data_IF_968942662205
#
_entry.id   IF_968942662205
#
_cell.length_a   1.000
_cell.length_b   1.000
_cell.length_c   1.000
_cell.angle_alpha   90.00
_cell.angle_beta   90.00
_cell.angle_gamma   90.00
#
_symmetry.space_group_name_H-M   'P 1'
#
loop_
_entity.id
_entity.type
_entity.pdbx_description
1 polymer ?
#
# COMPACT_ATOMS: atom_id res chain seq x y z
N UNK A 1 -39.49 29.77 -12.79
CA UNK A 1 -39.83 29.12 -13.92
C UNK A 1 -38.16 28.98 -14.84
N UNK A 2 -37.67 27.95 -14.95
CA UNK A 2 -36.63 27.32 -15.69
C UNK A 2 -35.39 27.63 -15.05
N UNK A 3 -34.62 26.19 -14.75
CA UNK A 3 -33.82 25.85 -15.56
C UNK A 3 -32.27 26.38 -15.83
N UNK A 4 -31.20 25.54 -15.04
CA UNK A 4 -30.43 24.50 -15.20
C UNK A 4 -29.32 24.53 -15.62
N UNK A 5 -28.05 24.02 -15.47
CA UNK A 5 -27.14 23.17 -16.31
C UNK A 5 -25.87 24.09 -17.58
N UNK A 6 -24.84 23.85 -16.95
CA UNK A 6 -23.32 22.99 -17.40
C UNK A 6 -23.10 23.28 -18.90
N UNK A 7 -21.32 23.01 -18.67
CA UNK A 7 -20.92 22.26 -19.99
C UNK A 7 -19.85 23.63 -19.49
N UNK A 8 -18.53 22.72 -18.98
CA UNK A 8 -17.65 21.49 -19.86
C UNK A 8 -16.54 22.43 -20.93
N UNK A 9 -15.67 22.57 -20.18
CA UNK A 9 -13.95 21.74 -21.21
C UNK A 9 -13.10 22.03 -22.27
N UNK A 10 -12.27 22.51 -22.14
CA UNK A 10 -10.98 22.50 -22.71
C UNK A 10 -10.35 23.96 -23.60
N UNK A 11 -9.26 23.77 -23.67
CA UNK A 11 -8.39 24.08 -24.81
C UNK A 11 -6.42 24.05 -24.27
N UNK A 12 -6.28 22.74 -24.43
CA UNK A 12 -4.48 22.80 -24.60
C UNK A 12 -4.95 22.10 -25.34
N UNK A 13 -3.97 22.09 -27.15
CA UNK A 13 -3.43 21.10 -27.93
C UNK A 13 -2.25 22.06 -28.31
N UNK A 14 -1.43 21.41 -28.64
CA UNK A 14 -0.17 21.67 -29.70
C UNK A 14 0.68 22.89 -29.78
N UNK A 15 1.97 22.32 -29.43
CA UNK A 15 3.04 22.74 -30.68
C UNK A 15 3.95 21.79 -30.61
N UNK A 16 4.37 20.32 -31.36
CA UNK A 16 5.59 20.09 -31.91
C UNK A 16 6.64 20.99 -32.96
N UNK A 17 7.86 21.07 -32.82
CA UNK A 17 9.06 20.57 -33.33
C UNK A 17 9.41 21.52 -34.69
N UNK A 18 10.17 21.82 -34.98
CA UNK A 18 11.49 22.24 -35.73
C UNK A 18 12.78 22.71 -34.67
N UNK A 19 14.19 22.95 -35.40
CA UNK A 19 14.50 21.44 -36.43
C UNK A 19 16.10 21.98 -36.26
N UNK A 20 17.19 20.13 -36.20
CA UNK A 20 18.10 20.32 -36.94
C UNK A 20 19.52 21.28 -37.22
N UNK A 21 20.71 20.03 -36.49
CA UNK A 21 21.79 19.70 -36.96
C UNK A 21 22.75 20.72 -37.28
N UNK A 22 24.00 20.75 -36.38
CA UNK A 22 24.94 20.79 -36.86
C UNK A 22 26.32 20.06 -36.29
N UNK A 23 26.98 19.75 -36.99
CA UNK A 23 28.50 18.29 -37.02
C UNK A 23 29.30 19.20 -36.48
N UNK A 24 30.40 18.28 -35.49
CA UNK A 24 31.85 18.54 -35.36
C UNK A 24 32.60 17.26 -35.00
N UNK A 25 33.87 16.81 -35.50
CA UNK A 25 33.75 15.72 -35.00
C UNK A 25 35.14 15.36 -33.75
N UNK A 26 35.69 14.12 -33.27
CA UNK A 26 36.63 13.56 -32.54
C UNK A 26 37.33 14.71 -31.26
N UNK A 27 36.90 13.48 -30.01
CA UNK A 27 38.01 12.97 -29.43
C UNK A 27 37.91 12.39 -28.68
N UNK A 28 38.50 10.93 -27.68
CA UNK A 28 38.73 9.68 -27.58
C UNK A 28 38.69 9.85 -26.62
N UNK A 29 38.28 8.74 -25.93
CA UNK A 29 38.36 7.96 -24.57
C UNK A 29 38.05 8.75 -23.31
N UNK A 30 36.88 8.15 -22.46
CA UNK A 30 37.38 7.95 -21.29
C UNK A 30 36.20 6.92 -20.65
N UNK A 31 36.26 6.16 -20.30
CA UNK A 31 35.03 5.03 -19.70
C UNK A 31 34.48 5.61 -18.33
N UNK A 32 33.07 4.84 -18.36
CA UNK A 32 32.50 5.26 -17.62
C UNK A 32 33.16 5.82 -16.09
N UNK A 33 32.20 6.02 -14.69
CA UNK A 33 32.09 5.84 -13.78
C UNK A 33 30.19 5.32 -13.67
N UNK A 34 30.23 4.18 -13.45
CA UNK A 34 28.77 3.72 -12.72
C UNK A 34 28.37 4.70 -12.14
N UNK A 35 27.13 5.37 -12.36
CA UNK A 35 26.41 5.94 -11.81
C UNK A 35 25.95 5.28 -10.15
N UNK A 36 26.54 5.74 -9.16
CA UNK A 36 26.29 5.49 -7.96
C UNK A 36 24.66 5.73 -7.70
N UNK A 37 23.72 5.01 -7.52
CA UNK A 37 22.75 5.78 -6.97
C UNK A 37 22.91 6.10 -6.01
N UNK A 38 22.70 7.25 -6.26
CA UNK A 38 22.68 8.13 -4.21
C UNK A 38 21.42 7.10 -4.16
N UNK A 39 20.70 6.58 -2.81
CA UNK A 39 19.50 6.36 -2.78
C UNK A 39 18.48 7.15 -2.21
N UNK A 40 17.43 7.20 -2.84
CA UNK A 40 16.39 8.06 -3.24
C UNK A 40 15.93 8.39 -1.21
N UNK A 41 16.44 9.27 -1.14
CA UNK A 41 15.81 9.80 0.25
C UNK A 41 14.00 10.19 0.25
N UNK A 42 13.58 9.72 1.02
CA UNK A 42 12.28 9.85 1.26
C UNK A 42 11.94 10.67 2.39
N UNK A 43 11.05 11.65 2.02
CA UNK A 43 11.51 12.88 3.06
C UNK A 43 10.70 12.20 4.33
N UNK A 44 11.04 13.32 5.96
CA UNK A 44 11.07 12.84 6.96
C UNK A 44 9.90 13.53 8.21
N UNK A 45 9.42 14.33 7.03
CA UNK A 45 8.19 15.24 7.77
C UNK A 45 8.89 15.91 9.16
N UNK A 46 10.35 16.49 9.13
CA UNK A 46 10.93 16.89 10.49
C UNK A 46 10.37 18.25 10.43
N UNK A 47 10.37 19.04 9.06
CA UNK A 47 9.82 20.76 9.52
C UNK A 47 8.46 21.09 8.81
N UNK A 48 8.15 22.10 9.82
CA UNK A 48 7.13 23.29 9.66
C UNK A 48 7.43 23.75 8.33
N UNK A 49 6.30 23.82 7.14
CA UNK A 49 6.52 24.85 5.64
C UNK A 49 5.29 25.26 6.12
N UNK A 50 4.71 26.53 5.17
CA UNK A 50 3.83 27.21 4.46
C UNK A 50 2.39 26.09 4.09
N UNK A 51 2.66 24.67 3.62
CA UNK A 51 2.15 23.61 3.29
C UNK A 51 1.95 22.90 4.53
N UNK A 52 3.20 22.45 5.55
CA UNK A 52 3.03 22.02 6.60
C UNK A 52 2.67 22.56 7.67
N UNK A 53 1.46 22.40 7.90
CA UNK A 53 1.22 23.54 9.31
C UNK A 53 0.64 23.02 10.18
N UNK A 54 0.16 21.65 10.16
CA UNK A 54 0.03 20.83 11.22
C UNK A 54 0.91 19.61 11.53
N UNK A 55 1.22 19.76 13.09
CA UNK A 55 1.87 18.54 13.45
C UNK A 55 1.43 17.61 14.26
N UNK A 56 1.87 16.40 13.72
CA UNK A 56 1.52 15.38 14.61
C UNK A 56 2.40 14.60 15.15
N UNK A 57 2.07 14.32 16.50
CA UNK A 57 3.39 14.02 17.50
C UNK A 57 3.10 12.64 17.85
N UNK A 58 4.09 11.73 17.15
CA UNK A 58 4.05 10.58 17.28
C UNK A 58 4.97 9.42 18.16
N UNK A 59 4.92 9.24 19.85
CA UNK A 59 6.29 8.65 20.00
C UNK A 59 7.01 9.86 20.96
N UNK A 60 6.19 10.88 21.13
CA UNK A 60 7.14 12.42 21.44
C UNK A 60 8.01 13.08 20.47
N UNK A 61 7.86 12.48 18.80
CA UNK A 61 8.32 12.91 17.98
C UNK A 61 6.97 13.75 16.94
N UNK A 62 8.36 14.79 16.24
CA UNK A 62 7.10 15.99 15.63
C UNK A 62 7.30 15.10 14.05
N UNK A 63 5.86 15.22 13.53
CA UNK A 63 5.62 15.02 11.94
C UNK A 63 4.84 16.18 11.37
N UNK A 64 5.26 17.04 10.62
CA UNK A 64 4.71 18.08 9.95
C UNK A 64 3.58 17.86 8.59
N UNK A 65 2.47 17.57 8.58
CA UNK A 65 1.92 17.56 7.50
C UNK A 65 0.90 18.52 7.13
N UNK A 66 0.79 18.29 5.77
CA UNK A 66 -0.48 19.29 4.89
C UNK A 66 -1.78 18.72 5.45
N UNK A 67 -2.48 19.11 6.69
CA UNK A 67 -4.08 18.85 7.19
C UNK A 67 -4.70 18.72 6.05
N UNK A 68 -4.83 19.52 5.34
CA UNK A 68 -6.13 19.70 3.99
C UNK A 68 -6.10 18.19 3.43
N UNK A 69 -4.55 17.74 2.96
CA UNK A 69 -3.83 16.83 2.38
C UNK A 69 -4.35 15.45 2.71
N UNK A 70 -4.11 15.02 3.90
CA UNK A 70 -3.80 13.85 4.64
C UNK A 70 -5.69 14.02 4.97
N UNK A 71 -6.31 14.84 5.33
CA UNK A 71 -8.14 14.65 5.47
C UNK A 71 -8.25 14.45 4.55
N UNK A 72 -8.52 14.77 3.37
CA UNK A 72 -8.82 14.49 2.40
C UNK A 72 -8.93 13.12 1.91
N UNK A 73 -8.00 11.71 2.63
CA UNK A 73 -7.70 10.55 2.06
C UNK A 73 -8.00 9.76 3.31
N UNK A 74 -8.55 10.38 4.29
CA UNK A 74 -8.74 9.67 5.75
C UNK A 74 -9.75 10.63 6.60
N UNK A 75 -10.78 9.75 6.88
CA UNK A 75 -12.04 9.95 7.66
C UNK A 75 -11.70 10.48 8.92
N UNK A 76 -10.59 9.02 9.70
CA UNK A 76 -10.04 9.17 10.73
C UNK A 76 -9.05 10.82 11.16
N UNK A 77 -8.60 10.74 10.05
CA UNK A 77 -7.76 12.33 9.62
C UNK A 77 -8.39 13.45 10.51
N UNK A 78 -9.48 13.36 9.26
CA UNK A 78 -10.50 14.69 9.15
C UNK A 78 -11.20 14.99 10.26
N UNK A 79 -11.49 13.76 11.36
CA UNK A 79 -12.14 13.92 12.54
C UNK A 79 -11.26 14.36 13.51
N UNK A 80 -9.53 13.74 13.67
CA UNK A 80 -8.80 14.44 14.97
C UNK A 80 -8.46 15.60 14.56
N UNK A 81 -8.43 16.09 12.99
CA UNK A 81 -7.49 16.92 13.08
C UNK A 81 -9.11 18.69 12.93
N UNK A 82 -10.00 18.38 12.98
CA UNK A 82 -11.10 19.65 12.38
C UNK A 82 -12.43 19.44 13.60
N UNK A 83 -12.18 18.21 14.22
CA UNK A 83 -13.28 17.55 15.32
C UNK A 83 -14.67 18.56 15.41
N UNK A 84 -14.88 19.10 16.11
CA UNK A 84 -16.45 19.50 15.80
C UNK A 84 -16.23 20.98 15.78
N UNK A 85 -14.92 21.96 15.62
CA UNK A 85 -15.10 23.17 15.57
C UNK A 85 -14.82 23.54 14.03
N UNK A 86 -14.61 22.84 12.97
CA UNK A 86 -13.99 23.04 11.90
C UNK A 86 -12.74 23.52 11.73
N UNK A 87 -11.97 23.78 12.88
CA UNK A 87 -10.78 24.51 12.56
C UNK A 87 -9.97 23.60 12.93
N UNK A 88 -8.54 23.63 11.60
CA UNK A 88 -7.62 22.82 12.03
C UNK A 88 -7.08 22.67 13.14
N UNK A 89 -6.65 21.57 14.15
CA UNK A 89 -5.71 21.93 15.23
C UNK A 89 -4.71 21.95 14.72
N UNK A 90 -3.93 22.33 15.36
CA UNK A 90 -2.50 23.02 15.00
C UNK A 90 -1.18 21.72 15.33
N UNK A 91 -1.82 20.66 16.61
CA UNK A 91 -0.88 19.86 16.93
C UNK A 91 -1.73 18.82 17.31
N UNK A 92 -1.74 17.48 16.83
CA UNK A 92 -2.43 16.21 16.87
C UNK A 92 -1.79 15.16 17.07
N UNK A 93 -2.18 14.37 18.70
CA UNK A 93 -1.59 13.02 19.39
C UNK A 93 -1.54 11.84 18.22
N UNK A 94 -0.68 11.45 18.00
CA UNK A 94 -0.88 10.21 17.78
C UNK A 94 -0.39 9.17 18.16
N UNK A 95 -1.40 8.09 18.97
CA UNK A 95 -1.10 7.59 20.06
C UNK A 95 -0.90 5.98 19.45
N UNK A 96 -0.68 4.83 19.89
CA UNK A 96 -0.49 3.19 20.04
C UNK A 96 0.14 3.00 18.66
N UNK A 97 0.49 3.52 18.07
CA UNK A 97 1.70 3.49 16.97
C UNK A 97 3.02 4.18 16.89
N UNK A 98 3.78 3.02 16.71
CA UNK A 98 5.39 3.41 16.86
C UNK A 98 5.48 4.83 15.40
N UNK A 99 6.28 4.87 15.78
CA UNK A 99 6.96 6.23 14.84
C UNK A 99 7.58 5.70 13.93
N UNK A 100 8.06 5.17 13.37
CA UNK A 100 8.74 4.52 12.14
C UNK A 100 7.63 4.08 11.48
N UNK A 101 6.36 3.36 11.89
CA UNK A 101 5.49 2.70 10.98
C UNK A 101 4.38 4.25 10.43
N UNK A 102 4.75 5.04 11.38
CA UNK A 102 3.34 6.21 11.13
C UNK A 102 4.19 6.74 10.17
N UNK A 103 5.48 7.07 10.32
CA UNK A 103 6.59 7.83 8.90
C UNK A 103 6.18 7.01 7.77
N UNK A 104 6.02 5.67 7.52
CA UNK A 104 6.43 5.01 6.54
C UNK A 104 5.02 5.25 5.77
N UNK A 105 4.06 5.46 6.26
CA UNK A 105 2.15 5.88 6.17
C UNK A 105 2.40 6.82 5.32
N UNK A 106 3.10 7.86 5.51
CA UNK A 106 3.20 9.21 5.37
C UNK A 106 3.93 9.13 3.89
N UNK A 107 5.04 8.47 4.00
CA UNK A 107 6.02 8.34 2.88
C UNK A 107 5.41 8.29 1.87
N UNK A 108 4.59 6.93 2.01
CA UNK A 108 3.43 6.23 1.25
C UNK A 108 2.38 6.55 0.58
N UNK A 109 1.53 7.93 1.60
CA UNK A 109 0.52 8.71 1.24
C UNK A 109 1.21 9.81 0.41
N UNK A 110 2.03 10.29 0.89
CA UNK A 110 2.48 11.95 0.34
C UNK A 110 3.08 12.05 -0.60
N UNK A 111 3.03 13.10 -1.65
CA UNK A 111 4.13 12.70 -2.62
C UNK A 111 4.86 14.09 -2.01
N UNK A 112 5.98 14.09 -1.59
CA UNK A 112 7.11 14.99 -1.02
C UNK A 112 8.46 14.32 -0.95
N UNK A 113 9.33 14.26 -1.53
CA UNK A 113 9.51 15.05 -2.82
C UNK A 113 8.86 13.78 -4.09
N UNK A 114 8.57 12.82 -3.32
CA UNK A 114 8.13 11.44 -4.24
C UNK A 114 7.63 10.50 -3.30
N UNK A 115 6.17 9.58 -3.69
CA UNK A 115 5.92 9.14 -2.71
C UNK A 115 6.88 7.35 -3.20
N UNK A 116 7.04 7.19 -1.58
CA UNK A 116 7.75 5.69 -1.45
C UNK A 116 6.30 4.36 -1.63
N UNK A 117 7.24 3.65 -3.00
CA UNK A 117 6.49 2.37 -3.37
C UNK A 117 6.12 1.46 -2.46
N UNK A 118 5.32 0.81 -2.50
CA UNK A 118 4.91 -0.39 -1.85
C UNK A 118 5.60 -1.50 -2.30
N UNK A 119 6.10 -1.97 -1.21
CA UNK A 119 7.18 -3.32 -1.73
C UNK A 119 7.00 -4.67 -0.45
N UNK A 120 7.79 -5.68 -1.09
CA UNK A 120 7.59 -6.55 0.05
C UNK A 120 7.79 -6.39 1.57
N UNK A 121 8.88 -5.68 1.43
CA UNK A 121 9.38 -4.91 2.74
C UNK A 121 8.60 -4.10 3.83
N UNK A 122 7.69 -3.31 3.08
CA UNK A 122 6.98 -2.80 3.93
C UNK A 122 5.56 -2.65 3.77
N UNK A 123 5.11 -3.61 2.82
CA UNK A 123 3.34 -3.88 2.66
C UNK A 123 2.53 -3.99 3.79
N UNK A 124 3.51 -5.06 4.85
CA UNK A 124 2.70 -5.34 5.91
C UNK A 124 2.19 -4.09 6.93
N UNK A 125 3.47 -3.21 7.09
CA UNK A 125 3.34 -1.92 8.07
C UNK A 125 2.39 -1.05 6.95
N UNK A 126 2.28 -1.13 6.24
CA UNK A 126 1.53 0.28 5.33
C UNK A 126 -0.01 -0.23 5.60
N UNK A 127 -0.34 -2.15 5.02
CA UNK A 127 -1.71 -2.71 5.77
C UNK A 127 -1.94 -2.19 7.00
N UNK A 128 -1.18 -2.61 7.74
CA UNK A 128 -1.95 -2.57 9.22
C UNK A 128 -2.15 -0.85 9.42
N UNK A 129 -0.89 0.07 9.18
CA UNK A 129 -1.47 1.72 8.85
C UNK A 129 -2.13 2.11 8.47
N UNK A 130 -2.70 1.89 7.06
CA UNK A 130 -3.45 2.22 6.33
C UNK A 130 -5.32 2.13 7.17
N UNK A 131 -5.31 0.74 7.68
CA UNK A 131 -6.28 -0.01 7.93
C UNK A 131 -6.30 1.14 9.66
N UNK A 132 -5.85 1.20 10.42
CA UNK A 132 -6.10 1.91 11.37
C UNK A 132 -6.17 3.62 11.44
N UNK A 133 -5.63 4.24 10.33
CA UNK A 133 -5.93 5.44 10.10
C UNK A 133 -6.57 5.76 8.71
N UNK A 134 -7.54 4.46 8.67
CA UNK A 134 -8.59 5.09 7.33
C UNK A 134 -7.98 5.15 6.12
N UNK A 135 -6.90 5.32 5.60
CA UNK A 135 -6.23 5.53 4.62
C UNK A 135 -6.57 4.86 3.00
N UNK A 136 -7.98 4.67 2.81
CA UNK A 136 -8.48 4.21 1.71
C UNK A 136 -7.71 3.79 0.34
N UNK A 137 -7.23 4.99 -0.29
CA UNK A 137 -6.39 4.87 -1.47
C UNK A 137 -4.82 4.25 -1.22
N UNK A 138 -4.80 4.46 -0.14
CA UNK A 138 -3.00 3.38 0.34
C UNK A 138 -3.45 1.76 0.56
N UNK A 139 -4.60 1.92 1.24
CA UNK A 139 -5.52 0.75 1.52
C UNK A 139 -5.63 -0.52 -0.16
N UNK A 140 -6.03 0.29 -1.20
CA UNK A 140 -6.58 -0.12 -2.32
C UNK A 140 -5.18 -0.48 -3.06
N UNK A 141 -4.35 0.48 -3.15
CA UNK A 141 -2.69 -0.10 -3.50
C UNK A 141 -1.88 -0.98 -3.03
N UNK A 142 -2.10 -1.22 -1.53
CA UNK A 142 -1.82 -2.45 -0.68
C UNK A 142 -2.62 -3.73 -1.19
N UNK A 143 -3.33 -3.97 -1.32
CA UNK A 143 -4.70 -4.93 -2.37
C UNK A 143 -4.15 -4.80 -4.00
N UNK A 144 -4.17 -4.37 -4.27
CA UNK A 144 -3.50 -4.60 -5.90
C UNK A 144 -2.15 -4.50 -6.32
N UNK A 145 -1.04 -4.10 -5.15
CA UNK A 145 0.30 -5.09 -5.13
C UNK A 145 -0.19 -6.72 -4.90
N UNK A 146 -0.69 -6.51 -3.65
CA UNK A 146 -0.67 -8.19 -3.28
C UNK A 146 -1.56 -8.78 -4.60
N UNK A 147 -2.62 -8.48 -5.24
CA UNK A 147 -3.32 -9.42 -6.43
C UNK A 147 -2.16 -9.45 -7.36
N UNK A 148 -1.49 -8.18 -7.25
CA UNK A 148 -0.54 -9.01 -8.85
C UNK A 148 1.31 -9.64 -8.52
N UNK A 149 1.63 -9.76 -6.85
CA UNK A 149 2.16 -10.25 -6.86
C UNK A 149 2.27 -11.65 -5.89
N UNK A 150 1.47 -11.92 -5.69
CA UNK A 150 1.16 -13.22 -5.05
C UNK A 150 1.56 -14.63 -5.14
N UNK A 151 1.81 -14.65 -6.26
CA UNK A 151 2.40 -15.43 -7.11
C UNK A 151 4.13 -15.83 -7.15
N UNK A 152 4.62 -14.78 -6.33
CA UNK A 152 6.13 -14.39 -5.87
C UNK A 152 6.15 -14.30 -4.49
N UNK A 153 5.50 -14.13 -3.73
CA UNK A 153 5.51 -13.78 -2.46
C UNK A 153 6.09 -15.55 -1.63
N UNK A 154 6.79 -14.90 -0.53
CA UNK A 154 7.46 -16.19 -0.38
C UNK A 154 5.85 -16.59 1.00
N UNK A 155 6.21 -18.03 1.81
CA UNK A 155 5.81 -18.16 3.10
C UNK A 155 5.41 -17.46 3.92
N UNK A 156 6.51 -16.71 4.57
CA UNK A 156 6.59 -16.34 5.74
C UNK A 156 5.55 -14.55 5.38
N UNK A 157 6.14 -14.21 3.97
CA UNK A 157 5.31 -12.93 3.45
C UNK A 157 3.54 -12.94 3.32
N UNK A 158 2.72 -14.35 2.67
CA UNK A 158 1.79 -15.06 3.05
C UNK A 158 1.18 -15.04 4.36
N UNK A 159 1.93 -15.59 5.06
CA UNK A 159 1.33 -15.76 6.37
C UNK A 159 1.12 -14.54 7.12
N UNK A 160 2.33 -13.15 6.98
CA UNK A 160 1.97 -12.05 7.80
C UNK A 160 1.14 -11.14 6.96
N UNK A 161 1.12 -11.39 6.06
CA UNK A 161 -0.15 -10.39 5.04
C UNK A 161 -1.64 -11.14 5.58
N UNK A 162 -1.81 -12.47 5.46
CA UNK A 162 -3.10 -13.39 5.91
C UNK A 162 -3.41 -12.43 7.53
N UNK A 163 -2.35 -12.51 8.51
CA UNK A 163 -2.64 -12.32 9.15
C UNK A 163 -3.28 -10.85 9.55
N UNK A 164 -2.06 -10.11 8.87
CA UNK A 164 -2.45 -8.29 9.09
C UNK A 164 -3.84 -7.93 8.60
N UNK A 165 -4.06 -8.43 7.35
CA UNK A 165 -5.27 -8.66 6.87
C UNK A 165 -6.35 -8.86 7.23
N UNK A 166 -6.60 -9.55 8.32
CA UNK A 166 -6.96 -10.76 8.96
C UNK A 166 -7.77 -9.24 10.23
N UNK A 167 -7.24 -8.56 10.69
CA UNK A 167 -7.50 -8.01 11.82
C UNK A 167 -8.15 -6.42 11.18
N UNK A 168 -8.23 -6.32 9.48
CA UNK A 168 -8.79 -4.96 9.30
C UNK A 168 -9.65 -5.34 8.69
N UNK A 169 -10.17 -5.82 7.38
CA UNK A 169 -11.51 -6.80 6.77
C UNK A 169 -10.95 -8.12 6.13
N UNK A 170 -11.89 -9.12 6.97
CA UNK A 170 -11.50 -10.21 6.37
C UNK A 170 -12.48 -10.86 5.40
N UNK A 171 -13.75 -10.22 5.12
CA UNK A 171 -14.07 -10.17 3.66
C UNK A 171 -13.64 -9.45 2.38
N UNK A 172 -12.57 -9.11 2.49
CA UNK A 172 -11.95 -8.78 1.23
C UNK A 172 -11.21 -9.58 0.34
N UNK A 173 -11.77 -9.64 -0.84
CA UNK A 173 -11.32 -10.14 -1.84
C UNK A 173 -9.49 -10.78 -1.75
N UNK A 174 -8.77 -9.95 -1.37
CA UNK A 174 -7.57 -9.67 -1.05
C UNK A 174 -7.26 -11.31 -0.08
N UNK A 175 -8.12 -10.85 0.99
CA UNK A 175 -8.15 -12.39 2.00
C UNK A 175 -8.28 -13.75 1.48
N UNK A 176 -9.10 -13.53 0.81
CA UNK A 176 -9.43 -14.79 -0.41
C UNK A 176 -8.31 -15.12 -0.87
N UNK A 177 -7.98 -14.36 -1.76
CA UNK A 177 -6.65 -14.68 -2.70
C UNK A 177 -5.51 -15.35 -2.23
N UNK A 178 -5.17 -15.02 -0.47
CA UNK A 178 -4.19 -15.27 0.19
C UNK A 178 -4.38 -16.57 0.60
N UNK A 179 -5.97 -16.59 1.33
CA UNK A 179 -6.18 -18.01 1.63
C UNK A 179 -6.19 -19.41 0.84
N UNK A 180 -7.06 -18.96 -0.40
CA UNK A 180 -6.46 -19.88 -1.75
C UNK A 180 -4.89 -19.89 -2.04
N UNK A 181 -4.23 -19.47 -1.61
CA UNK A 181 -2.69 -19.18 -2.50
C UNK A 181 -2.11 -20.08 -0.94
N UNK A 182 -2.62 -20.17 -0.08
CA UNK A 182 -2.07 -20.85 1.25
C UNK A 182 -2.45 -21.82 1.40
N UNK A 183 -3.81 -22.45 0.43
CA UNK A 183 -4.41 -23.81 0.76
C UNK A 183 -3.75 -24.65 -0.34
N UNK A 184 -2.72 -23.70 -1.35
CA UNK A 184 -2.26 -24.85 -2.47
C UNK A 184 -0.96 -25.33 -2.05
N UNK A 185 0.03 -24.30 -0.56
CA UNK A 185 1.26 -24.70 -0.07
C UNK A 185 1.07 -26.37 0.75
N UNK A 186 2.34 -27.39 0.59
CA UNK A 186 2.66 -28.55 0.38
C UNK A 186 2.21 -28.43 2.31
N UNK A 187 1.85 -30.00 2.69
CA UNK A 187 1.57 -30.27 4.04
C UNK A 187 2.35 -29.43 5.23
N UNK A 188 4.05 -29.84 4.83
CA UNK A 188 5.08 -29.78 5.54
C UNK A 188 5.62 -28.00 5.89
N UNK A 189 4.99 -27.28 4.97
CA UNK A 189 5.37 -25.83 5.02
C UNK A 189 4.10 -25.37 5.52
N UNK A 190 2.59 -25.64 5.71
CA UNK A 190 1.76 -25.28 6.24
C UNK A 190 1.70 -25.94 8.33
N UNK A 191 2.00 -26.99 8.42
CA UNK A 191 2.92 -27.22 9.28
C UNK A 191 3.26 -26.62 10.29
N UNK A 192 4.56 -26.04 9.67
CA UNK A 192 5.23 -25.09 10.32
C UNK A 192 5.15 -24.29 11.19
N UNK A 193 3.70 -23.63 10.29
CA UNK A 193 3.01 -21.95 10.58
C UNK A 193 2.32 -22.16 12.16
N UNK A 194 2.73 -20.69 12.50
CA UNK A 194 2.49 -20.40 13.67
C UNK A 194 0.91 -19.80 13.86
N UNK A 195 -0.03 -20.84 13.47
CA UNK A 195 -1.72 -20.74 13.11
C UNK A 195 -2.41 -19.72 14.50
N UNK A 196 -1.81 -20.30 15.82
CA UNK A 196 -1.96 -19.23 16.63
C UNK A 196 -2.33 -17.87 16.98
N UNK A 197 -1.16 -17.12 15.33
CA UNK A 197 -1.02 -15.56 15.96
C UNK A 197 -2.43 -15.16 14.54
N UNK A 198 -3.36 -16.19 13.67
CA UNK A 198 -4.23 -16.01 12.83
C UNK A 198 -5.86 -16.44 13.73
N UNK A 199 -6.95 -15.46 13.33
CA UNK A 199 -7.73 -15.49 14.01
C UNK A 199 -8.31 -16.82 13.31
N UNK A 200 -9.25 -17.82 14.22
CA UNK A 200 -9.37 -19.23 14.16
C UNK A 200 -10.38 -19.38 13.02
N UNK A 201 -11.49 -18.67 12.22
CA UNK A 201 -12.05 -18.69 11.60
C UNK A 201 -11.27 -18.30 9.90
N UNK A 202 -10.52 -17.55 10.25
CA UNK A 202 -9.33 -17.00 9.02
C UNK A 202 -8.76 -18.88 8.71
N UNK A 203 -8.08 -20.02 9.55
CA UNK A 203 -7.84 -20.86 9.75
C UNK A 203 -8.52 -22.08 9.20
N UNK A 204 -9.80 -21.95 9.61
CA UNK A 204 -10.95 -22.56 9.14
C UNK A 204 -11.21 -22.34 7.84
N UNK A 205 -11.70 -21.40 7.25
CA UNK A 205 -11.33 -20.90 6.07
C UNK A 205 -10.39 -21.56 4.53
N UNK A 206 -9.40 -21.71 4.96
CA UNK A 206 -7.93 -22.04 4.78
C UNK A 206 -8.20 -23.45 4.79
N UNK A 207 -8.74 -24.64 5.83
CA UNK A 207 -8.60 -25.91 5.77
C UNK A 207 -10.23 -26.09 4.48
N UNK A 208 -11.06 -25.24 4.96
CA UNK A 208 -12.00 -25.33 4.24
C UNK A 208 -11.42 -24.96 2.80
N UNK A 209 -10.99 -24.11 2.04
CA UNK A 209 -10.57 -24.38 1.01
C UNK A 209 -9.71 -25.66 0.48
N UNK A 210 -9.24 -26.22 1.39
CA UNK A 210 -8.00 -26.81 0.74
C UNK A 210 -8.77 -28.06 0.94
N UNK A 211 -9.78 -29.03 1.90
CA UNK A 211 -10.28 -29.93 1.17
C UNK A 211 -11.59 -29.62 0.39
N UNK A 212 -11.61 -28.52 -0.13
CA UNK A 212 -12.25 -28.54 -1.52
C UNK A 212 -11.34 -28.77 -2.91
N UNK A 213 -10.23 -28.06 -2.49
CA UNK A 213 -9.02 -28.62 -3.39
C UNK A 213 -8.91 -29.93 -3.82
N UNK A 214 -8.60 -30.93 -2.70
CA UNK A 214 -8.24 -32.02 -3.03
C UNK A 214 -9.28 -33.30 -2.68
N UNK A 215 -10.63 -32.49 -2.52
CA UNK A 215 -11.41 -33.61 -3.11
C UNK A 215 -11.76 -33.37 -4.55
N UNK A 216 -11.65 -32.18 -4.97
CA UNK A 216 -11.59 -31.88 -6.99
C UNK A 216 -10.80 -32.82 -7.73
N UNK A 217 -9.70 -32.86 -6.95
CA UNK A 217 -7.87 -33.32 -7.27
C UNK A 217 -8.37 -35.15 -7.49
N UNK A 218 -8.95 -35.80 -6.21
CA UNK A 218 -9.70 -36.66 -6.61
C UNK A 218 -10.16 -37.46 -7.25
N UNK A 219 -11.52 -36.74 -7.07
CA UNK A 219 -11.98 -36.78 -8.66
C UNK A 219 -11.97 -36.74 -9.89
N UNK A 220 -11.26 -35.91 -9.96
CA UNK A 220 -10.06 -36.06 -10.98
C UNK A 220 -9.25 -37.20 -11.58
N UNK A 221 -8.55 -37.38 -10.52
CA UNK A 221 -7.88 -38.82 -10.88
C UNK A 221 -8.66 -39.98 -11.03
N UNK A 222 -10.17 -40.19 -10.13
CA UNK A 222 -10.82 -41.05 -10.49
C UNK A 222 -11.43 -41.74 -11.86
N UNK A 223 -11.69 -40.47 -12.30
CA UNK A 223 -12.13 -40.34 -13.92
C UNK A 223 -11.37 -40.08 -15.11
N UNK A 224 -9.78 -39.77 -15.07
CA UNK A 224 -9.12 -39.74 -15.96
C UNK A 224 -8.45 -41.04 -16.32
N UNK A 225 -8.87 -42.14 -15.38
CA UNK A 225 -8.71 -43.61 -15.83
C UNK A 225 -9.42 -44.38 -16.66
N UNK A 226 -10.53 -44.06 -17.34
CA UNK A 226 -11.63 -44.38 -17.69
C UNK A 226 -11.63 -44.19 -18.90
N UNK A 227 -10.94 -43.51 -19.82
CA UNK A 227 -10.95 -42.86 -21.51
C UNK A 227 -10.30 -43.95 -22.10
#
# INVERSE_FOLDING_TARGET
MKDANSSFASTLRRSLRLGRSSKDPNMTFAGNPASSQQPIAYDDFSAASPMRNCEFVCEGRSLWVNPGYVCEFSKYFAEIVFGHNNLPAKCVAINGVKYEHFLELLRVLCYCPTRKPITEANIAVVIDMSCQFEVEPVMRRCEEFVARRIGQLDRQRLFQLTKTLSRCDRFNNTMTLLVDKMAQMPDHDLSTMQFSQIPGDVVADLYEVRRKQNKGRKWLCCFGDRL
#
